data_IF_884146940400
#
_entry.id   IF_884146940400
#
_cell.length_a   1.000
_cell.length_b   1.000
_cell.length_c   1.000
_cell.angle_alpha   90.00
_cell.angle_beta   90.00
_cell.angle_gamma   90.00
#
_symmetry.space_group_name_H-M   'P 1'
#
loop_
_entity.id
_entity.type
_entity.pdbx_description
1 polymer ?
#
# COMPACT_ATOMS: atom_id res chain seq x y z
N UNK A 1 -12.50 13.78 -2.46
CA UNK A 1 -10.43 13.79 -2.14
C UNK A 1 -10.26 12.09 -2.81
N UNK A 2 -10.85 11.08 -2.56
CA UNK A 2 -9.94 9.97 -2.83
C UNK A 2 -10.24 9.70 -4.36
N UNK A 3 -12.04 10.34 -4.55
CA UNK A 3 -12.01 9.79 -6.21
C UNK A 3 -11.41 10.54 -6.80
N UNK A 4 -10.66 12.50 -6.60
CA UNK A 4 -9.88 12.75 -7.55
C UNK A 4 -8.67 12.05 -8.10
N UNK A 5 -7.93 11.69 -6.89
CA UNK A 5 -7.18 10.60 -6.95
C UNK A 5 -6.95 9.43 -7.93
N UNK A 6 -8.35 9.02 -7.41
CA UNK A 6 -8.54 7.67 -8.59
C UNK A 6 -8.93 8.38 -10.20
N UNK A 7 -9.90 9.25 -10.36
CA UNK A 7 -10.09 9.78 -12.00
C UNK A 7 -8.35 10.38 -12.08
N UNK A 8 -7.49 10.80 -11.30
CA UNK A 8 -6.12 11.07 -11.73
C UNK A 8 -5.60 9.78 -12.21
N UNK A 9 -5.23 8.27 -11.22
CA UNK A 9 -4.95 7.34 -11.54
C UNK A 9 -5.38 6.49 -12.75
N UNK A 10 -6.97 6.44 -12.94
CA UNK A 10 -7.35 5.97 -13.97
C UNK A 10 -7.13 6.61 -14.93
N UNK A 11 -7.27 7.81 -15.78
CA UNK A 11 -6.94 8.54 -16.81
C UNK A 11 -5.54 8.98 -17.15
N UNK A 12 -4.12 8.42 -15.96
CA UNK A 12 -3.16 8.47 -16.73
C UNK A 12 -2.36 6.97 -16.88
N UNK A 13 -3.40 5.79 -16.69
CA UNK A 13 -3.15 4.46 -16.79
C UNK A 13 -3.61 4.04 -18.01
N UNK A 14 -3.02 3.38 -18.90
CA UNK A 14 -3.33 2.12 -19.72
C UNK A 14 -4.33 0.84 -19.50
N UNK A 15 -5.45 0.67 -19.86
CA UNK A 15 -6.08 -0.65 -19.81
C UNK A 15 -5.13 -1.88 -18.96
N UNK A 16 -4.34 -2.16 -19.67
CA UNK A 16 -3.23 -3.27 -19.85
C UNK A 16 -2.39 -2.77 -18.17
N UNK A 17 -2.10 -1.70 -17.76
CA UNK A 17 -1.73 -1.34 -17.01
C UNK A 17 -2.41 -1.75 -15.55
N UNK A 18 -3.97 -1.17 -16.14
CA UNK A 18 -4.95 -1.46 -14.93
C UNK A 18 -4.77 -2.81 -14.94
N UNK A 19 -5.18 -3.96 -15.69
CA UNK A 19 -5.25 -4.96 -15.78
C UNK A 19 -4.20 -5.97 -14.87
N UNK A 20 -2.77 -5.46 -14.92
CA UNK A 20 -1.46 -5.92 -13.78
C UNK A 20 -1.86 -5.53 -12.80
N UNK A 21 -2.42 -5.08 -12.31
CA UNK A 21 -2.76 -5.02 -10.94
C UNK A 21 -3.00 -6.32 -10.35
N UNK A 22 -2.53 -6.50 -9.19
CA UNK A 22 -3.46 -7.83 -8.32
C UNK A 22 -4.94 -7.85 -8.71
N UNK A 23 -5.82 -7.48 -8.58
CA UNK A 23 -7.33 -7.79 -8.15
C UNK A 23 -7.80 -6.95 -9.81
N UNK A 24 -6.95 -6.81 -11.11
CA UNK A 24 -7.14 -6.64 -12.20
C UNK A 24 -7.31 -7.82 -13.20
N UNK A 25 -7.63 -7.60 -14.57
CA UNK A 25 -7.56 -8.58 -15.64
C UNK A 25 -8.82 -8.58 -16.35
N UNK A 26 -9.00 -9.84 -17.10
CA UNK A 26 -10.06 -10.02 -17.62
C UNK A 26 -10.95 -8.96 -18.30
N UNK A 27 -10.41 -8.00 -18.65
CA UNK A 27 -10.89 -7.00 -19.35
C UNK A 27 -11.47 -5.72 -18.07
N UNK A 28 -11.14 -5.90 -17.29
CA UNK A 28 -11.72 -4.75 -16.07
C UNK A 28 -11.43 -3.21 -16.51
N UNK A 29 -10.04 -3.40 -16.82
CA UNK A 29 -9.27 -2.19 -16.95
C UNK A 29 -10.07 -0.94 -18.32
N UNK A 30 -10.21 -1.70 -19.28
CA UNK A 30 -11.25 -0.95 -20.09
C UNK A 30 -12.88 -0.69 -19.38
N UNK A 31 -13.55 -1.52 -18.46
CA UNK A 31 -14.64 -0.93 -17.83
C UNK A 31 -14.13 -0.07 -16.88
N UNK A 32 -13.31 -0.10 -16.40
CA UNK A 32 -13.40 1.77 -15.46
C UNK A 32 -12.45 2.53 -16.11
N UNK A 33 -12.31 2.64 -17.27
CA UNK A 33 -11.82 4.00 -17.95
C UNK A 33 -13.21 5.14 -18.91
N UNK A 34 -14.07 3.56 -19.12
CA UNK A 34 -15.37 4.03 -19.54
C UNK A 34 -16.32 4.28 -18.28
N UNK A 35 -16.20 3.70 -17.10
CA UNK A 35 -16.83 4.33 -16.07
C UNK A 35 -16.28 5.83 -15.48
N UNK A 36 -15.54 5.75 -15.16
CA UNK A 36 -14.47 6.86 -14.86
C UNK A 36 -14.77 8.16 -14.83
N UNK A 37 -15.31 9.14 -15.73
CA UNK A 37 -15.93 10.06 -16.66
C UNK A 37 -17.28 10.59 -15.24
N UNK A 38 -18.51 9.12 -15.60
CA UNK A 38 -19.30 9.74 -14.58
C UNK A 38 -19.62 9.43 -13.24
N UNK A 39 -18.44 9.30 -12.95
CA UNK A 39 -18.59 8.61 -11.41
C UNK A 39 -18.85 9.92 -10.62
N UNK A 40 -19.49 9.72 -9.73
CA UNK A 40 -19.64 10.74 -8.41
C UNK A 40 -18.91 11.01 -7.11
N UNK A 41 -18.79 9.57 -7.01
CA UNK A 41 -18.26 9.14 -5.80
C UNK A 41 -17.38 8.10 -5.85
N UNK A 42 -16.92 7.51 -4.71
CA UNK A 42 -15.94 6.48 -4.54
C UNK A 42 -16.91 5.06 -4.70
N UNK A 43 -18.06 4.95 -3.91
CA UNK A 43 -18.93 4.05 -4.18
C UNK A 43 -19.87 4.37 -5.38
N UNK A 44 -20.18 5.04 -5.33
CA UNK A 44 -20.72 5.19 -6.81
C UNK A 44 -20.00 4.36 -8.14
N UNK A 45 -19.01 4.91 -8.65
CA UNK A 45 -17.57 3.92 -9.11
C UNK A 45 -17.39 3.00 -8.99
N UNK A 46 -17.74 2.08 -7.94
CA UNK A 46 -17.67 0.92 -8.09
C UNK A 46 -18.94 0.19 -8.26
N UNK A 47 -20.02 0.94 -8.00
CA UNK A 47 -21.25 0.38 -8.07
C UNK A 47 -21.25 0.04 -9.79
N UNK A 48 -20.99 1.45 -10.50
CA UNK A 48 -21.03 1.66 -12.31
C UNK A 48 -19.91 0.48 -13.11
N UNK A 49 -19.05 0.20 -12.20
CA UNK A 49 -18.09 -0.71 -12.63
C UNK A 49 -18.68 -2.46 -12.10
N UNK A 50 -19.20 -2.52 -11.32
CA UNK A 50 -19.59 -3.87 -10.80
C UNK A 50 -20.45 -4.57 -11.87
N UNK A 51 -20.37 -6.03 -11.75
CA UNK A 51 -20.48 -7.11 -12.82
C UNK A 51 -21.32 -8.23 -11.33
N UNK A 52 -21.59 -9.20 -12.39
CA UNK A 52 -22.04 -10.22 -12.01
C UNK A 52 -20.13 -11.46 -11.58
N UNK A 53 -19.36 -10.57 -13.05
CA UNK A 53 -17.69 -11.08 -12.63
C UNK A 53 -17.45 -10.27 -11.77
N UNK A 54 -17.47 -9.28 -11.57
CA UNK A 54 -16.55 -8.26 -10.51
C UNK A 54 -17.14 -7.74 -9.27
N UNK A 55 -16.83 -8.56 -8.24
CA UNK A 55 -17.36 -8.25 -6.55
C UNK A 55 -17.19 -6.72 -6.71
N UNK A 56 -17.71 -6.07 -5.53
CA UNK A 56 -17.49 -4.41 -5.05
C UNK A 56 -16.20 -4.88 -4.42
N UNK A 57 -15.80 -5.77 -3.73
CA UNK A 57 -15.02 -5.85 -2.83
C UNK A 57 -13.61 -5.81 -3.86
N UNK A 58 -13.53 -6.11 -4.83
CA UNK A 58 -12.29 -6.97 -5.66
C UNK A 58 -12.14 -5.55 -6.82
N UNK A 59 -13.47 -4.46 -6.67
CA UNK A 59 -12.76 -3.20 -7.44
C UNK A 59 -12.35 -2.62 -6.53
N UNK A 60 -12.65 -2.24 -5.36
CA UNK A 60 -12.26 -1.28 -3.91
C UNK A 60 -11.14 -1.53 -4.08
N UNK A 61 -10.57 -3.15 -4.54
CA UNK A 61 -9.27 -3.30 -3.82
C UNK A 61 -8.20 -2.41 -5.18
N UNK A 62 -8.97 -3.35 -6.36
CA UNK A 62 -8.38 -3.00 -7.46
C UNK A 62 -8.16 -0.95 -7.62
N UNK A 63 -9.41 -0.42 -7.63
CA UNK A 63 -8.47 0.83 -6.89
C UNK A 63 -7.57 1.44 -6.38
N UNK A 64 -7.85 0.75 -5.14
CA UNK A 64 -6.20 0.70 -4.10
C UNK A 64 -4.93 0.29 -4.89
N UNK A 65 -5.00 -0.97 -4.99
CA UNK A 65 -3.83 -1.18 -5.75
C UNK A 65 -3.31 0.00 -7.10
N UNK A 66 -4.29 0.74 -8.12
CA UNK A 66 -3.96 1.56 -8.95
C UNK A 66 -3.45 2.56 -8.54
N UNK A 67 -3.96 3.55 -7.65
CA UNK A 67 -3.67 4.13 -6.56
C UNK A 67 -1.97 4.37 -6.18
N UNK A 68 -1.78 2.79 -6.07
CA UNK A 68 -0.77 2.98 -4.96
C UNK A 68 0.48 2.09 -5.78
N UNK A 69 0.10 1.74 -7.37
CA UNK A 69 1.08 1.04 -8.21
C UNK A 69 1.46 0.42 -8.22
N UNK A 70 0.76 -0.45 -7.41
CA UNK A 70 0.92 -2.04 -7.70
C UNK A 70 0.73 -2.72 -8.97
N UNK A 71 1.80 -3.41 -9.17
CA UNK A 71 1.84 -4.14 -10.58
C UNK A 71 2.05 -5.30 -10.16
N UNK A 72 1.37 -6.71 -10.33
CA UNK A 72 1.68 -8.13 -9.62
C UNK A 72 2.97 -8.46 -10.54
N UNK A 73 3.31 -8.20 -11.37
CA UNK A 73 4.65 -8.67 -12.36
C UNK A 73 6.00 -8.23 -10.87
N UNK A 74 5.70 -6.69 -10.50
CA UNK A 74 6.70 -5.93 -9.73
C UNK A 74 6.98 -7.09 -8.65
N UNK A 75 5.69 -7.49 -7.56
CA UNK A 75 5.36 -8.14 -6.76
C UNK A 75 5.15 -9.49 -6.69
N UNK A 76 5.92 -10.07 -7.69
CA UNK A 76 5.18 -11.59 -7.98
C UNK A 76 5.80 -12.54 -6.43
N UNK A 77 5.11 -13.44 -6.04
CA UNK A 77 5.81 -14.03 -5.27
C UNK A 77 6.41 -13.08 -3.56
N UNK A 78 5.55 -12.05 -3.22
CA UNK A 78 5.50 -11.40 -2.53
C UNK A 78 5.70 -12.04 -0.83
N UNK A 79 6.28 -12.33 -0.31
CA UNK A 79 6.67 -13.02 1.21
C UNK A 79 6.97 -11.79 1.89
N UNK A 80 6.38 -11.82 3.44
CA UNK A 80 6.60 -10.35 4.23
C UNK A 80 8.28 -10.42 4.28
N UNK A 81 8.41 -9.48 4.30
CA UNK A 81 10.65 -9.46 4.13
C UNK A 81 11.09 -8.55 5.17
N UNK A 82 10.09 -8.29 6.28
CA UNK A 82 10.26 -7.45 7.24
C UNK A 82 8.98 -7.83 8.77
N UNK A 83 9.88 -7.59 9.50
CA UNK A 83 8.27 -7.11 10.99
C UNK A 83 8.51 -5.61 10.92
N UNK A 84 7.54 -4.79 10.94
CA UNK A 84 7.61 -3.39 11.04
C UNK A 84 6.51 -3.40 12.46
N UNK A 85 7.16 -2.63 13.50
CA UNK A 85 6.95 -2.49 14.80
C UNK A 85 6.30 -1.04 14.80
N UNK A 86 4.73 -0.71 15.00
CA UNK A 86 4.46 0.36 14.99
C UNK A 86 3.97 0.76 16.46
N UNK A 87 4.27 0.25 17.63
CA UNK A 87 4.07 0.76 18.93
C UNK A 87 4.24 -0.69 19.74
N UNK A 88 5.07 -0.42 20.99
CA UNK A 88 5.63 -1.51 22.43
C UNK A 88 4.92 -1.09 23.85
N UNK A 89 4.75 -1.69 24.67
CA UNK A 89 4.73 -1.66 26.16
C UNK A 89 6.14 -1.82 26.26
N UNK A 90 6.14 -1.47 27.74
CA UNK A 90 7.88 -1.09 28.51
C UNK A 90 8.41 -2.79 28.35
N UNK A 91 7.81 -3.81 28.76
CA UNK A 91 7.81 -5.14 28.27
C UNK A 91 8.17 -5.82 27.20
N UNK A 92 7.56 -5.12 26.04
CA UNK A 92 7.38 -5.57 24.36
C UNK A 92 8.73 -4.83 23.97
N UNK A 93 9.17 -3.62 24.48
CA UNK A 93 10.44 -2.50 24.18
C UNK A 93 11.62 -3.92 24.85
N UNK A 94 11.56 -4.17 26.04
CA UNK A 94 11.87 -5.38 26.66
C UNK A 94 12.57 -6.70 25.97
N UNK A 95 11.30 -7.43 25.73
CA UNK A 95 11.37 -8.19 24.68
C UNK A 95 12.14 -8.32 23.02
N UNK A 96 11.67 -7.71 22.31
CA UNK A 96 12.03 -7.23 21.13
C UNK A 96 13.78 -6.57 21.15
N UNK A 97 14.47 -6.56 22.10
CA UNK A 97 15.71 -6.29 22.23
C UNK A 97 16.32 -7.19 22.28
N UNK A 98 15.94 -8.05 23.39
CA UNK A 98 16.45 -9.31 23.55
C UNK A 98 16.57 -10.44 21.65
N UNK A 99 15.19 -10.49 21.37
CA UNK A 99 15.33 -11.14 20.18
C UNK A 99 16.23 -10.52 19.40
N UNK A 100 16.45 -9.49 18.90
CA UNK A 100 17.34 -8.80 18.35
C UNK A 100 18.54 -9.70 18.64
N UNK A 101 18.93 -9.02 20.10
CA UNK A 101 20.40 -9.43 20.31
C UNK A 101 20.47 -10.80 20.11
N UNK A 102 19.58 -11.99 20.32
CA UNK A 102 20.10 -13.36 20.27
C UNK A 102 19.90 -13.78 18.67
N UNK A 103 19.57 -12.81 17.99
CA UNK A 103 19.53 -13.09 16.89
C UNK A 103 18.13 -14.32 16.01
N UNK A 104 16.76 -14.21 17.22
CA UNK A 104 15.56 -14.86 17.41
C UNK A 104 14.60 -15.02 16.26
N UNK A 105 15.16 -14.18 15.25
CA UNK A 105 14.03 -13.64 14.07
C UNK A 105 14.35 -14.16 12.68
N UNK A 106 13.55 -14.80 12.22
CA UNK A 106 13.78 -15.23 10.93
C UNK A 106 13.49 -13.90 9.64
N UNK A 107 13.02 -13.22 10.02
CA UNK A 107 12.68 -11.64 9.15
C UNK A 107 13.43 -10.78 9.88
N UNK A 108 13.81 -9.61 9.00
CA UNK A 108 14.13 -8.06 9.81
C UNK A 108 13.48 -7.41 10.51
N UNK A 109 13.95 -7.13 11.79
CA UNK A 109 12.58 -5.88 12.50
C UNK A 109 12.92 -4.89 12.61
N UNK A 110 11.82 -4.22 12.15
CA UNK A 110 11.94 -2.34 11.88
C UNK A 110 11.52 -2.11 13.09
N UNK A 111 12.00 -0.95 13.64
CA UNK A 111 12.25 -0.36 14.46
C UNK A 111 12.58 1.47 14.59
N UNK A 112 13.05 1.08 13.44
CA UNK A 112 13.72 2.62 12.49
C UNK A 112 14.21 2.31 11.45
N UNK A 113 12.93 3.08 10.66
CA UNK A 113 13.29 2.98 9.02
C UNK A 113 14.67 3.33 8.63
N UNK A 114 15.40 4.42 9.13
CA UNK A 114 16.27 4.93 8.74
C UNK A 114 17.48 4.16 9.28
N UNK A 115 17.60 3.83 10.13
CA UNK A 115 18.84 2.57 10.23
C UNK A 115 18.79 1.49 9.92
N UNK A 116 17.72 1.30 9.69
CA UNK A 116 17.45 -0.67 9.48
C UNK A 116 17.22 -0.94 7.47
N UNK A 117 16.63 0.46 7.03
CA UNK A 117 16.19 0.28 5.31
C UNK A 117 17.66 -0.62 4.50
N UNK A 118 18.93 -0.50 4.68
CA UNK A 118 19.70 -0.98 4.28
C UNK A 118 20.26 -2.32 4.39
N UNK A 119 19.52 -2.80 5.86
CA UNK A 119 19.60 -4.23 5.93
C UNK A 119 18.84 -4.89 5.58
N UNK A 120 17.58 -5.01 4.56
CA UNK A 120 16.74 -5.04 3.98
C UNK A 120 16.83 -5.79 2.78
N UNK A 121 16.90 -6.14 2.12
CA UNK A 121 17.17 -7.26 0.82
C UNK A 121 16.32 -6.40 -0.42
N UNK A 122 16.53 -6.70 -1.60
CA UNK A 122 15.64 -5.84 -2.64
C UNK A 122 14.30 -5.51 -2.77
N UNK A 123 13.68 -7.00 -2.32
CA UNK A 123 12.11 -7.09 -2.04
C UNK A 123 11.96 -6.47 -1.05
N UNK A 124 12.41 -6.72 0.12
CA UNK A 124 12.27 -5.82 0.96
C UNK A 124 12.10 -4.56 1.49
N UNK A 125 13.20 -4.02 0.89
CA UNK A 125 12.84 -2.31 -0.06
C UNK A 125 11.97 -1.97 -0.62
N UNK A 126 11.60 -3.01 -1.63
CA UNK A 126 10.93 -2.46 -2.17
C UNK A 126 9.06 -2.42 -1.48
N UNK A 127 9.28 -3.42 -1.02
CA UNK A 127 7.65 -3.27 0.27
C UNK A 127 7.75 -2.38 0.91
N UNK A 128 8.91 -1.70 1.84
CA UNK A 128 9.17 -0.46 2.64
C UNK A 128 8.67 0.57 2.11
N UNK A 129 9.13 0.50 0.84
CA UNK A 129 8.69 1.87 -0.40
C UNK A 129 7.49 2.07 -0.62
N UNK A 130 6.66 0.61 -0.99
CA UNK A 130 5.47 0.76 -1.36
C UNK A 130 4.54 0.84 0.19
N UNK A 131 4.93 0.67 1.57
CA UNK A 131 4.43 1.04 2.86
C UNK A 131 3.97 2.50 3.21
N UNK A 132 5.72 3.38 2.79
CA UNK A 132 5.74 4.61 3.11
C UNK A 132 4.92 5.59 2.18
N UNK A 133 5.14 4.67 0.99
CA UNK A 133 3.77 5.25 -0.07
C UNK A 133 2.72 5.57 0.14
N UNK A 134 1.67 4.45 1.06
CA UNK A 134 1.10 3.86 1.27
C UNK A 134 0.84 5.43 2.20
N UNK A 135 1.45 5.24 3.59
CA UNK A 135 1.24 6.32 4.51
C UNK A 135 1.42 8.07 3.89
N UNK A 136 1.80 8.61 3.13
CA UNK A 136 2.41 9.64 2.58
C UNK A 136 1.04 9.63 1.70
N UNK A 137 0.47 9.41 0.95
CA UNK A 137 -0.55 9.24 0.34
C UNK A 137 -1.66 9.87 1.30
N UNK A 138 -2.13 8.69 1.66
CA UNK A 138 -3.27 8.47 2.75
C UNK A 138 -3.39 9.97 3.95
N UNK A 139 -1.71 10.83 4.08
CA UNK A 139 -1.71 11.94 4.93
C UNK A 139 -1.93 13.13 3.50
N UNK A 140 -2.01 12.90 2.69
CA UNK A 140 -2.11 13.71 1.88
C UNK A 140 -3.81 13.98 1.40
N UNK A 141 -4.12 13.21 1.31
CA UNK A 141 -5.98 12.90 1.21
C UNK A 141 -6.37 13.17 2.16
N UNK A 142 -6.02 12.97 3.73
CA UNK A 142 -6.38 13.45 5.14
C UNK A 142 -6.33 14.73 5.16
N UNK A 143 -5.40 15.29 4.70
CA UNK A 143 -5.07 16.43 4.96
C UNK A 143 -4.84 16.60 6.55
N UNK A 144 -3.94 15.87 6.56
CA UNK A 144 -2.77 15.49 7.92
C UNK A 144 -1.46 16.42 7.49
N UNK A 145 -1.60 17.35 8.31
CA UNK A 145 0.00 18.20 8.29
C UNK A 145 1.03 16.97 8.51
N UNK A 146 1.51 16.44 8.12
CA UNK A 146 2.67 15.32 8.15
C UNK A 146 3.58 15.12 6.97
N UNK A 147 4.32 16.06 7.03
CA UNK A 147 5.49 15.88 6.06
C UNK A 147 5.88 14.80 5.07
N UNK A 148 5.88 14.47 4.08
CA UNK A 148 6.51 13.54 3.17
C UNK A 148 7.61 12.70 4.06
N UNK A 149 7.47 11.33 3.80
CA UNK A 149 8.15 10.24 4.68
C UNK A 149 7.82 10.45 5.83
N UNK A 150 6.58 10.59 6.13
CA UNK A 150 6.02 10.67 7.66
C UNK A 150 6.81 9.05 7.99
N UNK A 151 6.71 8.46 8.06
CA UNK A 151 6.94 6.72 8.44
C UNK A 151 8.63 6.86 9.05
N UNK A 152 9.40 7.85 8.25
CA UNK A 152 11.22 7.96 8.57
C UNK A 152 11.01 8.68 9.70
N UNK A 153 9.95 9.95 10.08
CA UNK A 153 9.80 10.56 11.43
C UNK A 153 9.36 9.82 12.32
N UNK A 154 8.66 9.13 12.12
CA UNK A 154 7.47 8.78 13.24
C UNK A 154 8.49 7.38 14.13
N UNK A 155 8.34 7.29 15.31
CA UNK A 155 9.22 5.82 16.07
C UNK A 155 7.86 5.46 16.33
N UNK A 156 8.44 3.94 16.57
CA UNK A 156 7.41 3.22 17.16
C UNK A 156 6.56 3.63 18.49
N UNK A 157 5.31 3.92 18.78
CA UNK A 157 4.70 4.18 20.29
C UNK A 157 4.95 3.32 21.08
N UNK A 158 5.50 4.18 22.35
CA UNK A 158 5.89 3.26 23.73
C UNK A 158 4.74 3.86 24.47
N UNK A 159 3.72 2.61 24.92
CA UNK A 159 2.90 2.51 25.92
C UNK A 159 3.26 1.34 27.14
#
# INVERSE_FOLDING_TARGET
>A
KWLNILKYSVLTSSSEKIDRCPSGGEGIGNRMKAAIADASSWDDFIQIVKSKRYTYTRISRLCMQLILDIDRLRFTGSIPAYIRILGLSERGREMIAEVKKKKKNRLPIITNINREYEALGNTGRLLMDLDVRGADIYNLITGRDIKFNSDHRVTPVIR
#
